data_IF_421856907713
#
_entry.id   IF_421856907713
#
_cell.length_a   1.000
_cell.length_b   1.000
_cell.length_c   1.000
_cell.angle_alpha   90.00
_cell.angle_beta   90.00
_cell.angle_gamma   90.00
#
_symmetry.space_group_name_H-M   'P 1'
#
loop_
_entity.id
_entity.type
_entity.pdbx_description
1 polymer ?
#
# COMPACT_ATOMS: atom_id res chain seq x y z
N UNK A 1 1.07 -20.33 -0.08
CA UNK A 1 0.36 -19.84 -0.99
C UNK A 1 1.32 -19.29 -2.00
N UNK A 2 0.95 -19.04 -3.80
CA UNK A 2 2.11 -18.62 -4.19
C UNK A 2 1.27 -17.49 -4.93
N UNK A 3 2.45 -16.45 -5.46
CA UNK A 3 2.37 -15.45 -5.94
C UNK A 3 2.73 -15.56 -7.36
N UNK A 4 1.83 -15.04 -8.64
CA UNK A 4 2.52 -15.11 -10.09
C UNK A 4 2.38 -14.48 -10.90
N UNK A 5 3.05 -13.86 -11.91
CA UNK A 5 2.97 -12.42 -12.79
C UNK A 5 3.38 -12.70 -13.81
N UNK A 6 3.10 -12.38 -15.17
CA UNK A 6 4.31 -12.10 -15.82
C UNK A 6 4.16 -10.73 -16.48
N UNK A 7 5.13 -10.32 -16.49
CA UNK A 7 5.66 -8.84 -17.03
C UNK A 7 5.50 -8.77 -18.66
N UNK A 8 4.92 -7.95 -19.48
CA UNK A 8 5.32 -7.69 -20.75
C UNK A 8 5.91 -6.63 -21.22
N UNK A 9 6.99 -6.00 -21.77
CA UNK A 9 7.66 -4.29 -22.04
C UNK A 9 7.63 -4.44 -23.42
N UNK A 10 6.81 -3.18 -23.86
CA UNK A 10 6.83 -3.31 -25.46
C UNK A 10 7.90 -2.05 -25.63
N UNK A 11 8.26 -1.15 -25.09
CA UNK A 11 9.58 -0.13 -24.84
C UNK A 11 9.97 0.35 -24.01
N UNK A 12 10.58 1.43 -23.98
CA UNK A 12 12.06 1.72 -22.67
C UNK A 12 11.01 2.11 -21.80
N UNK A 13 11.28 1.60 -20.47
CA UNK A 13 10.46 2.35 -19.48
C UNK A 13 9.17 2.21 -19.46
N UNK A 14 8.85 0.71 -19.84
CA UNK A 14 6.83 1.04 -19.65
C UNK A 14 6.72 -0.75 -19.66
N UNK A 15 5.72 -1.21 -18.97
CA UNK A 15 5.58 -2.72 -18.70
C UNK A 15 4.26 -3.15 -18.34
N UNK A 16 3.74 -3.96 -18.37
CA UNK A 16 2.60 -4.26 -18.29
C UNK A 16 1.80 -5.08 -17.58
N UNK A 17 1.77 -5.46 -16.27
CA UNK A 17 1.22 -6.99 -15.44
C UNK A 17 -0.21 -7.34 -15.59
N UNK A 18 -0.41 -8.54 -16.08
CA UNK A 18 -1.74 -9.00 -16.31
C UNK A 18 -2.21 -9.25 -14.65
N UNK A 19 -1.37 -8.96 -13.54
CA UNK A 19 -2.38 -8.82 -12.02
C UNK A 19 -3.02 -10.03 -11.90
N UNK A 20 -4.28 -9.44 -10.74
CA UNK A 20 -5.28 -10.85 -10.39
C UNK A 20 -6.35 -9.51 -10.36
N UNK A 21 -6.27 -8.49 -10.13
CA UNK A 21 -7.32 -8.04 -10.81
C UNK A 21 -7.13 -6.82 -12.04
N UNK A 22 -7.06 -5.83 -12.32
CA UNK A 22 -6.79 -4.83 -12.83
C UNK A 22 -5.49 -5.61 -13.39
N UNK A 23 -5.00 -5.04 -15.18
CA UNK A 23 -3.83 -4.91 -15.23
C UNK A 23 -2.93 -3.96 -14.19
N UNK A 24 -1.81 -4.03 -14.27
CA UNK A 24 -1.08 -3.41 -13.64
C UNK A 24 0.21 -2.59 -14.73
N UNK A 25 0.47 -1.33 -14.95
CA UNK A 25 0.75 -0.53 -15.78
C UNK A 25 2.03 -0.03 -15.25
N UNK A 26 3.34 -0.01 -15.50
CA UNK A 26 4.16 0.86 -14.83
C UNK A 26 5.24 1.25 -15.70
N UNK A 27 5.14 2.48 -15.14
CA UNK A 27 6.84 3.26 -16.21
C UNK A 27 7.88 3.68 -15.53
N UNK A 28 8.40 4.42 -16.14
CA UNK A 28 10.39 4.81 -15.63
C UNK A 28 10.10 6.35 -14.83
N UNK A 29 8.78 6.67 -15.00
CA UNK A 29 8.55 8.30 -14.10
C UNK A 29 7.46 8.81 -13.35
N UNK A 30 7.62 8.86 -12.83
CA UNK A 30 6.01 9.18 -12.02
C UNK A 30 5.41 10.12 -12.53
N UNK A 31 5.81 11.19 -13.69
CA UNK A 31 5.29 11.85 -14.65
C UNK A 31 4.04 10.97 -15.17
N UNK A 32 4.34 9.88 -15.81
CA UNK A 32 3.49 9.24 -17.13
C UNK A 32 2.64 8.30 -15.92
N UNK A 33 2.94 8.02 -14.87
CA UNK A 33 2.23 6.97 -14.09
C UNK A 33 2.76 6.18 -12.68
N UNK A 34 2.66 5.44 -12.53
CA UNK A 34 3.04 4.67 -11.46
C UNK A 34 4.50 3.79 -12.04
N UNK A 35 5.54 3.87 -10.76
CA UNK A 35 6.88 3.36 -11.24
C UNK A 35 7.41 1.80 -10.62
N UNK A 36 7.98 1.42 -10.77
CA UNK A 36 8.13 -0.24 -9.68
C UNK A 36 8.22 0.21 -8.20
N UNK A 37 9.24 1.70 -8.11
CA UNK A 37 9.38 2.14 -6.61
C UNK A 37 8.24 3.04 -6.09
N UNK A 38 7.40 3.83 -6.65
CA UNK A 38 6.20 4.11 -6.61
C UNK A 38 5.37 2.79 -6.04
N UNK A 39 5.16 1.73 -6.98
CA UNK A 39 4.17 0.79 -6.36
C UNK A 39 4.42 0.18 -5.45
N UNK A 40 5.74 -0.19 -5.01
CA UNK A 40 6.79 -0.50 -3.51
C UNK A 40 5.50 0.33 -2.89
N UNK A 41 6.10 1.82 -2.84
CA UNK A 41 5.50 2.38 -2.04
C UNK A 41 4.17 2.21 -1.46
N UNK A 42 3.17 2.16 -2.46
CA UNK A 42 1.89 1.82 -2.22
C UNK A 42 1.85 0.78 -1.56
N UNK A 43 2.62 -0.34 -2.35
CA UNK A 43 2.33 -2.00 -1.42
C UNK A 43 2.77 -2.01 0.11
N UNK A 44 3.70 -1.61 0.43
CA UNK A 44 4.01 -1.44 1.76
C UNK A 44 3.03 -0.66 2.77
N UNK A 45 2.18 0.92 2.24
CA UNK A 45 1.58 1.48 2.64
C UNK A 45 0.09 0.42 2.86
N UNK A 46 -0.14 -0.20 2.10
CA UNK A 46 -1.28 -1.25 1.69
C UNK A 46 -1.35 -2.30 3.03
N UNK A 47 0.14 -2.73 2.83
CA UNK A 47 -0.09 -3.68 4.40
C UNK A 47 -0.10 -3.53 4.88
N UNK A 48 0.63 -2.37 5.73
CA UNK A 48 0.73 -1.27 6.43
C UNK A 48 -0.63 -1.38 7.37
N UNK A 49 -1.60 -1.02 6.36
CA UNK A 49 -2.63 -0.57 6.66
C UNK A 49 -3.81 -1.79 6.26
N UNK A 50 -3.71 -3.25 6.04
CA UNK A 50 -4.89 -4.07 6.12
C UNK A 50 -4.09 -4.59 7.49
N UNK A 51 -2.89 -4.38 8.01
CA UNK A 51 -2.40 -5.39 9.33
C UNK A 51 -3.23 -4.73 10.25
N UNK A 52 -2.87 -3.43 10.66
CA UNK A 52 -3.78 -2.29 11.61
C UNK A 52 -5.58 -3.00 11.55
N UNK A 53 -5.74 -2.54 10.36
CA UNK A 53 -7.41 -2.80 9.98
C UNK A 53 -7.73 -4.59 10.73
N UNK A 54 -6.53 -5.44 10.76
CA UNK A 54 -6.81 -6.99 11.01
C UNK A 54 -6.65 -7.07 12.65
N UNK A 55 -5.66 -6.27 12.81
CA UNK A 55 -5.39 -6.24 14.26
C UNK A 55 -6.39 -5.43 14.95
N UNK A 56 -7.09 -4.40 14.40
CA UNK A 56 -8.33 -3.76 15.70
C UNK A 56 -9.62 -4.53 15.17
N UNK A 57 -9.90 -5.07 14.41
CA UNK A 57 -10.72 -6.01 14.29
C UNK A 57 -11.04 -7.22 14.93
N UNK A 58 -9.47 -8.18 15.04
CA UNK A 58 -9.25 -9.22 16.06
C UNK A 58 -9.28 -9.27 17.35
N UNK A 59 -8.49 -7.92 18.03
CA UNK A 59 -8.34 -7.69 19.44
C UNK A 59 -9.02 -6.38 19.85
N UNK A 60 -9.93 -5.84 19.45
CA UNK A 60 -10.75 -4.71 19.56
C UNK A 60 -12.15 -4.63 19.05
N UNK A 61 -12.73 -5.56 18.45
CA UNK A 61 -13.70 -5.95 18.01
C UNK A 61 -14.34 -4.80 16.72
N UNK A 62 -13.26 -3.81 16.19
CA UNK A 62 -13.47 -2.98 15.38
C UNK A 62 -13.61 -3.60 13.66
N UNK A 63 -14.74 -3.99 13.32
CA UNK A 63 -14.67 -4.32 11.87
C UNK A 63 -14.58 -3.33 10.81
N UNK A 64 -14.83 -1.98 11.16
CA UNK A 64 -14.53 -1.37 10.01
C UNK A 64 -14.11 -0.02 10.11
N UNK A 65 -12.33 -0.17 10.10
CA UNK A 65 -11.85 0.90 10.63
C UNK A 65 -11.27 1.94 9.80
N UNK A 66 -11.38 2.83 9.63
CA UNK A 66 -11.49 4.27 8.76
C UNK A 66 -10.19 4.58 9.12
N UNK A 67 -9.20 4.08 8.23
CA UNK A 67 -7.64 4.28 8.81
C UNK A 67 -6.47 5.30 7.60
N UNK A 68 -5.94 6.37 7.82
CA UNK A 68 -4.78 6.60 6.60
C UNK A 68 -3.52 6.52 6.86
N UNK A 69 -3.16 6.38 5.70
CA UNK A 69 -1.63 5.87 5.89
C UNK A 69 -1.00 6.53 4.86
N UNK A 70 0.06 7.64 5.35
CA UNK A 70 0.67 8.19 4.71
C UNK A 70 2.21 7.68 4.10
N UNK A 71 2.45 7.39 3.03
CA UNK A 71 4.12 6.76 3.00
C UNK A 71 5.00 7.52 2.23
N UNK A 72 5.87 7.44 2.39
CA UNK A 72 6.83 8.44 1.58
C UNK A 72 8.19 7.66 1.50
N UNK A 73 8.97 7.57 0.31
CA UNK A 73 10.19 7.26 0.15
C UNK A 73 11.17 8.16 0.01
N UNK A 74 12.27 8.37 0.26
CA UNK A 74 13.16 8.89 -0.14
C UNK A 74 14.81 8.32 0.51
N UNK A 75 15.48 8.92 -0.49
CA UNK A 75 16.87 7.88 -0.60
C UNK A 75 17.16 6.87 0.30
N UNK A 76 16.45 6.31 -0.01
CA UNK A 76 16.31 4.73 0.39
C UNK A 76 15.68 4.47 1.89
N UNK A 77 14.48 5.39 2.25
CA UNK A 77 14.01 5.42 3.89
C UNK A 77 12.65 5.31 3.35
N UNK A 78 11.80 4.72 3.62
CA UNK A 78 10.39 4.96 3.99
C UNK A 78 9.93 5.28 5.11
N UNK A 79 8.91 6.81 5.39
CA UNK A 79 8.39 7.30 6.46
C UNK A 79 7.05 6.95 6.17
N UNK A 80 6.47 6.11 7.27
CA UNK A 80 4.94 6.10 7.37
C UNK A 80 4.11 6.70 8.52
N UNK A 81 2.91 7.53 8.20
CA UNK A 81 2.19 8.42 9.03
C UNK A 81 1.12 7.75 9.29
N UNK A 82 0.79 7.66 10.18
CA UNK A 82 -0.72 6.62 10.82
C UNK A 82 -1.29 7.46 10.88
N UNK A 83 -2.95 8.12 10.58
CA UNK A 83 -3.75 8.66 11.01
C UNK A 83 -5.11 7.41 11.70
N UNK A 84 -5.18 7.89 13.12
CA UNK A 84 -6.14 6.90 13.59
C UNK A 84 -7.42 7.68 14.03
N UNK A 85 -8.84 7.10 13.54
CA UNK A 85 -9.82 7.92 14.56
C UNK A 85 -9.29 8.47 15.86
N UNK A 86 -10.26 9.73 16.64
CA UNK A 86 -9.98 10.04 17.40
C UNK A 86 -10.18 9.17 18.65
N UNK A 87 -11.76 8.85 18.33
CA UNK A 87 -12.27 7.89 19.58
C UNK A 87 -11.60 6.66 19.70
N UNK A 88 -10.96 6.11 18.77
CA UNK A 88 -10.07 5.17 19.24
C UNK A 88 -8.80 4.80 19.80
N UNK A 89 -8.42 6.11 19.85
CA UNK A 89 -7.31 6.71 20.56
C UNK A 89 -7.57 6.76 22.39
N UNK A 90 -8.49 7.19 22.42
CA UNK A 90 -8.96 7.52 23.60
C UNK A 90 -9.42 6.17 24.37
N UNK A 91 -9.90 5.24 23.55
CA UNK A 91 -10.07 4.20 24.17
C UNK A 91 -8.85 3.23 24.79
N UNK A 92 -8.18 3.41 23.95
CA UNK A 92 -6.96 2.72 24.26
C UNK A 92 -6.01 3.18 25.62
N UNK A 93 -6.52 4.26 26.00
CA UNK A 93 -5.72 4.93 26.97
C UNK A 93 -6.14 4.31 28.02
N UNK A 94 -6.94 3.18 28.38
CA UNK A 94 -7.77 2.52 29.63
C UNK A 94 -6.91 1.62 29.86
#
# INVERSE_FOLDING_TARGET
MMYQTTIKGDKRFHSLSEGYGAPVELFGYTEDGETPMSLVNIALASCVTMCLQSYFAKYQGIEELAIQVDSNYEEGHFTLAIHLPKDLILENEQ
#
